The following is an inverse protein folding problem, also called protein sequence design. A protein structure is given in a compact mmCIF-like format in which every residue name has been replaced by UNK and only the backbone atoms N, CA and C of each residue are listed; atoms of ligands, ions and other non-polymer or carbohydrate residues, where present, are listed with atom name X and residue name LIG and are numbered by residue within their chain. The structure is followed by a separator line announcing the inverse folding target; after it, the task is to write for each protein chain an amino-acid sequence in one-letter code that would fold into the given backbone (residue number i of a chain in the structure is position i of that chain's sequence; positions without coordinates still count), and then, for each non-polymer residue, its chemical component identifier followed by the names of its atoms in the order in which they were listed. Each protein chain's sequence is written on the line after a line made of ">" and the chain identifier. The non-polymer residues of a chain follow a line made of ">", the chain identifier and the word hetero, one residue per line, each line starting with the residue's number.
data_IF_177698499756
#
_entry.id   IF_177698499756
#
_cell.length_a   1.000
_cell.length_b   1.000
_cell.length_c   1.000
_cell.angle_alpha   90.00
_cell.angle_beta   90.00
_cell.angle_gamma   90.00
#
_symmetry.space_group_name_H-M   'P 1'
#
loop_
_entity.id
_entity.type
_entity.pdbx_description
1 polymer ?
#
# COMPACT_ATOMS: atom_id res chain seq x y z
N UNK A 1 -13.86 4.70 19.31
CA UNK A 1 -14.86 5.93 18.75
C UNK A 1 -15.46 5.48 18.26
N UNK A 2 -16.62 6.72 17.49
CA UNK A 2 -17.99 6.37 17.12
C UNK A 2 -17.35 5.91 15.30
N UNK A 3 -18.35 4.90 14.77
CA UNK A 3 -17.78 4.93 13.48
C UNK A 3 -18.39 5.86 12.56
N UNK A 4 -18.59 6.89 12.81
CA UNK A 4 -18.56 8.11 12.01
C UNK A 4 -17.57 8.95 12.33
N UNK A 5 -16.77 9.00 13.20
CA UNK A 5 -15.85 9.35 13.23
C UNK A 5 -14.88 9.02 12.32
N UNK A 6 -14.17 7.16 12.43
CA UNK A 6 -13.63 6.32 12.16
C UNK A 6 -13.64 6.69 10.37
N UNK A 7 -14.97 6.69 10.05
CA UNK A 7 -14.96 6.46 8.89
C UNK A 7 -15.00 7.99 8.21
N UNK A 8 -15.08 9.28 8.64
CA UNK A 8 -14.81 10.38 8.55
C UNK A 8 -12.66 10.44 8.19
N UNK A 9 -11.88 9.67 9.05
CA UNK A 9 -10.40 9.67 9.47
C UNK A 9 -10.55 9.21 7.81
N UNK A 10 -10.73 8.02 8.36
CA UNK A 10 -10.35 6.86 6.58
C UNK A 10 -10.46 7.95 5.14
N UNK A 11 -12.07 8.33 5.28
CA UNK A 11 -11.87 8.39 4.03
C UNK A 11 -11.28 10.40 3.80
N UNK A 12 -10.96 11.00 4.94
CA UNK A 12 -10.24 11.94 4.44
C UNK A 12 -8.43 11.82 3.90
N UNK A 13 -8.25 10.48 4.57
CA UNK A 13 -6.83 10.19 4.21
C UNK A 13 -6.43 8.93 3.47
N UNK A 14 -7.48 8.16 2.94
CA UNK A 14 -6.87 6.91 2.63
C UNK A 14 -6.15 7.18 1.13
N UNK A 15 -6.80 8.02 0.42
CA UNK A 15 -5.91 8.17 -1.10
C UNK A 15 -4.57 8.69 -1.14
N UNK A 16 -4.46 9.78 0.09
CA UNK A 16 -2.89 10.29 0.45
C UNK A 16 -1.98 8.71 0.54
N UNK A 17 -2.57 7.68 1.65
CA UNK A 17 -1.70 6.92 2.33
C UNK A 17 -1.41 6.13 1.30
N UNK A 18 -2.37 5.41 0.00
CA UNK A 18 -2.45 4.77 -1.01
C UNK A 18 -1.02 5.53 -2.06
N UNK A 19 -1.50 6.48 -2.19
CA UNK A 19 -0.13 7.30 -2.86
C UNK A 19 1.13 7.33 -2.82
N UNK A 20 1.55 7.50 -1.34
CA UNK A 20 2.75 7.18 -0.39
C UNK A 20 3.43 5.69 -0.75
N UNK A 21 2.17 4.73 -0.87
CA UNK A 21 2.96 3.72 -1.02
C UNK A 21 2.41 3.13 -2.47
N UNK A 22 2.45 4.08 -2.93
CA UNK A 22 2.97 3.90 -4.54
C UNK A 22 2.01 2.47 -5.32
N UNK A 23 2.82 1.95 -5.48
CA UNK A 23 2.26 0.26 -5.95
C UNK A 23 0.82 0.22 -5.52
N UNK A 24 0.17 0.49 -4.40
CA UNK A 24 -1.41 -0.14 -3.69
C UNK A 24 -1.93 0.49 -4.30
N UNK A 25 -1.61 2.19 -5.65
CA UNK A 25 -2.60 2.76 -5.94
C UNK A 25 -3.87 2.14 -7.78
N UNK A 26 -3.01 1.25 -8.00
CA UNK A 26 -3.51 0.52 -8.76
C UNK A 26 -5.09 -0.32 -8.24
N UNK A 27 -5.00 -0.94 -6.77
CA UNK A 27 -5.96 -1.71 -6.43
C UNK A 27 -7.49 -0.88 -6.34
N UNK A 28 -8.72 -1.49 -6.29
CA UNK A 28 -9.68 -1.34 -6.27
C UNK A 28 -10.14 -1.28 -4.27
N UNK A 29 -9.47 -0.17 -3.40
CA UNK A 29 -9.73 -0.44 -2.17
C UNK A 29 -11.05 0.17 -1.58
N UNK A 30 -11.89 -0.94 -0.90
CA UNK A 30 -13.35 -0.74 -0.26
C UNK A 30 -12.47 -0.72 1.37
N UNK A 31 -13.50 0.10 1.83
CA UNK A 31 -13.14 0.29 3.60
C UNK A 31 -14.62 -0.28 4.08
N UNK A 32 -14.92 -1.73 4.64
CA UNK A 32 -15.75 -1.66 5.52
C UNK A 32 -15.44 -1.44 7.38
N UNK A 33 -16.41 -1.03 8.34
CA UNK A 33 -16.69 -0.88 9.64
C UNK A 33 -17.13 -1.37 10.34
N UNK A 34 -17.21 -2.90 10.29
CA UNK A 34 -17.49 -4.15 11.06
C UNK A 34 -17.29 -4.85 12.23
N UNK A 35 -17.36 -4.79 13.09
CA UNK A 35 -16.92 -5.56 14.63
C UNK A 35 -16.18 -6.78 14.06
N UNK A 36 -14.84 -6.76 14.52
CA UNK A 36 -14.22 -8.45 14.34
C UNK A 36 -14.07 -9.16 15.14
N UNK A 37 -13.87 -9.79 15.04
CA UNK A 37 -13.69 -11.05 16.02
C UNK A 37 -12.60 -11.39 16.77
N UNK A 38 -12.69 -10.86 18.17
CA UNK A 38 -11.41 -10.69 18.63
C UNK A 38 -11.39 -12.40 19.40
N UNK A 39 -10.60 -13.03 19.66
CA UNK A 39 -10.15 -14.06 20.33
C UNK A 39 -9.40 -13.81 21.65
N UNK A 40 -9.58 -14.54 22.58
CA UNK A 40 -9.19 -14.79 24.30
C UNK A 40 -7.74 -13.88 24.37
N UNK A 41 -6.88 -14.02 23.33
CA UNK A 41 -5.82 -13.78 23.46
C UNK A 41 -4.92 -12.23 22.05
N UNK A 42 -6.02 -12.40 21.40
CA UNK A 42 -5.66 -11.40 20.22
C UNK A 42 -6.61 -10.10 19.77
N UNK A 43 -6.67 -9.19 20.21
CA UNK A 43 -7.26 -7.88 19.34
C UNK A 43 -6.86 -7.45 18.27
N UNK A 44 -8.20 -7.92 17.33
CA UNK A 44 -7.85 -7.56 15.98
C UNK A 44 -8.51 -6.46 15.47
N UNK A 45 -8.42 -5.21 15.60
CA UNK A 45 -8.21 -4.16 15.25
C UNK A 45 -8.72 -3.34 13.41
N UNK A 46 -8.11 -3.93 12.71
CA UNK A 46 -8.25 -3.88 11.58
C UNK A 46 -7.78 -5.31 10.66
N UNK A 47 -8.11 -5.87 9.52
CA UNK A 47 -7.84 -6.75 8.51
C UNK A 47 -8.18 -6.31 7.02
N UNK A 48 -7.25 -7.26 6.31
CA UNK A 48 -7.79 -6.91 4.47
C UNK A 48 -7.89 -8.36 4.07
N UNK A 49 -8.63 -8.26 3.53
CA UNK A 49 -9.08 -9.29 2.54
C UNK A 49 -8.81 -8.74 0.97
N UNK A 50 -8.36 -10.07 0.36
CA UNK A 50 -7.91 -9.79 -1.05
C UNK A 50 -8.66 -10.38 -1.88
N UNK A 51 -8.77 -9.98 -3.16
CA UNK A 51 -9.11 -10.74 -4.59
C UNK A 51 -7.93 -9.92 -5.75
N UNK A 52 -7.16 -10.97 -5.95
CA UNK A 52 -5.81 -10.67 -6.92
C UNK A 52 -6.20 -10.63 -8.30
N UNK A 53 -7.60 -11.29 -8.86
CA UNK A 53 -8.07 -11.59 -10.01
C UNK A 53 -8.33 -10.35 -10.51
N UNK A 54 -8.91 -9.52 -9.82
CA UNK A 54 -9.59 -8.56 -9.98
C UNK A 54 -8.68 -7.47 -9.59
N UNK A 55 -7.86 -6.68 -8.72
CA UNK A 55 -7.22 -5.85 -8.33
C UNK A 55 -8.13 -5.38 -7.15
N UNK A 56 -8.99 -5.93 -6.47
CA UNK A 56 -9.73 -4.93 -5.56
C UNK A 56 -9.33 -5.91 -3.76
N UNK A 57 -9.06 -4.98 -3.25
CA UNK A 57 -9.10 -5.42 -1.57
C UNK A 57 -9.98 -4.77 -0.44
N UNK A 58 -10.56 -5.25 0.28
CA UNK A 58 -11.75 -4.71 1.25
C UNK A 58 -10.82 -4.50 2.82
N UNK A 59 -10.56 -3.70 3.25
CA UNK A 59 -10.29 -3.10 5.03
C UNK A 59 -11.41 -3.29 5.67
N UNK A 60 -11.65 -4.06 6.89
CA UNK A 60 -12.21 -3.89 7.41
C UNK A 60 -11.72 -3.43 8.97
N UNK A 61 -12.47 -2.21 9.15
CA UNK A 61 -11.70 -1.62 10.57
C UNK A 61 -12.64 -1.73 11.53
N UNK A 62 -12.11 -2.46 12.69
CA UNK A 62 -13.26 -2.37 13.58
C UNK A 62 -13.64 -1.04 14.93
N UNK A 63 -14.76 -0.33 14.46
CA UNK A 63 -14.54 1.39 15.01
C UNK A 63 -14.50 1.21 16.70
N UNK A 64 -15.21 0.26 17.34
CA UNK A 64 -15.22 0.12 19.05
C UNK A 64 -14.16 -0.14 19.12
N UNK A 65 -13.02 -0.25 18.80
CA UNK A 65 -11.90 -0.87 18.77
C UNK A 65 -10.68 0.18 18.30
N UNK A 66 -11.20 1.38 18.11
CA UNK A 66 -10.41 2.53 18.14
C UNK A 66 -10.31 3.75 18.91
N UNK A 67 -8.97 4.05 19.35
CA UNK A 67 -9.14 5.25 20.51
C UNK A 67 -8.74 6.35 20.23
N UNK A 68 -8.56 6.59 19.13
CA UNK A 68 -7.71 8.02 18.76
C UNK A 68 -7.69 7.96 16.75
N UNK A 69 -7.65 9.21 16.73
CA UNK A 69 -7.51 9.26 15.28
C UNK A 69 -6.26 8.92 14.67
N UNK A 70 -4.86 8.97 15.70
CA UNK A 70 -3.53 8.50 15.74
C UNK A 70 -3.72 6.77 15.23
N UNK A 71 -4.66 6.08 16.28
CA UNK A 71 -4.72 4.76 16.25
C UNK A 71 -5.38 4.27 14.78
N UNK A 72 -6.50 5.29 14.25
CA UNK A 72 -6.62 4.80 13.12
C UNK A 72 -6.09 4.92 11.72
N UNK A 73 -5.36 6.18 11.62
CA UNK A 73 -4.58 6.13 10.51
C UNK A 73 -3.34 4.76 10.85
N UNK A 74 -2.60 4.54 11.99
CA UNK A 74 -1.57 3.38 12.07
C UNK A 74 -2.45 1.88 11.29
N UNK A 75 -3.42 2.04 11.88
CA UNK A 75 -4.38 0.81 11.47
C UNK A 75 -4.44 0.88 10.04
N UNK A 76 -5.22 1.97 9.22
CA UNK A 76 -5.26 1.77 8.04
C UNK A 76 -4.04 1.79 6.62
N UNK A 77 -2.67 2.63 7.41
CA UNK A 77 -1.20 2.45 6.66
C UNK A 77 -0.95 1.02 7.01
N UNK A 78 -1.42 -0.25 8.07
CA UNK A 78 -1.06 -1.13 8.00
C UNK A 78 -1.17 -1.65 7.38
N UNK A 79 -2.81 -2.47 7.16
CA UNK A 79 -3.63 -3.00 6.29
C UNK A 79 -3.06 -2.67 4.67
N UNK A 80 -3.11 -0.88 4.54
CA UNK A 80 -2.33 -0.69 2.87
C UNK A 80 -0.84 -1.32 2.97
N UNK A 81 -0.31 -1.42 3.64
CA UNK A 81 1.27 -2.15 3.77
C UNK A 81 1.30 -3.99 3.50
N UNK A 82 0.07 -4.41 3.78
CA UNK A 82 0.01 -5.80 3.30
C UNK A 82 -0.88 -6.04 1.77
N UNK A 83 -1.23 -4.52 1.21
CA UNK A 83 -1.74 -4.63 0.15
C UNK A 83 -0.53 -4.75 -0.43
N UNK A 84 0.49 -3.80 -0.19
CA UNK A 84 1.75 -4.12 -0.54
C UNK A 84 2.63 -4.88 -0.84
N UNK A 85 2.46 -5.78 0.25
CA UNK A 85 3.07 -7.21 0.21
C UNK A 85 1.98 -8.58 -0.61
N UNK A 86 0.78 -8.34 -0.90
CA UNK A 86 -0.24 -8.71 -1.70
C UNK A 86 0.83 -9.88 -3.14
N UNK A 87 1.51 -9.63 -3.81
CA UNK A 87 1.90 -10.41 -4.80
C UNK A 87 2.86 -11.79 -3.90
N UNK A 88 2.98 -11.38 -2.61
CA UNK A 88 3.63 -12.91 -2.00
C UNK A 88 2.71 -13.37 -1.37
N UNK A 89 1.82 -12.46 -0.93
CA UNK A 89 0.74 -13.49 -0.18
C UNK A 89 -0.28 -14.23 -1.80
N UNK A 90 -0.25 -13.72 -2.88
CA UNK A 90 -0.53 -14.66 -4.01
C UNK A 90 0.23 -16.04 -4.65
N UNK A 91 1.33 -15.32 -4.54
CA UNK A 91 2.27 -17.07 -5.02
C UNK A 91 2.24 -17.71 -3.89
N UNK A 92 2.23 -17.47 -2.35
CA UNK A 92 1.42 -18.71 -1.09
C UNK A 92 0.46 -19.38 -1.51
N UNK A 93 -0.61 -18.31 -2.21
CA UNK A 93 -2.06 -19.50 -2.11
C UNK A 93 -1.80 -20.51 -3.05
N UNK A 94 -0.72 -20.42 -4.09
CA UNK A 94 -0.28 -21.35 -5.11
C UNK A 94 0.49 -22.60 -4.45
N UNK A 95 1.54 -21.98 -3.12
CA UNK A 95 2.67 -22.69 -2.67
C UNK A 95 1.71 -23.60 -1.38
N UNK A 96 0.73 -23.48 -1.26
CA UNK A 96 -0.42 -23.63 0.04
C UNK A 96 -0.88 -25.36 -0.99
N UNK A 97 -1.50 -24.69 -1.82
CA UNK A 97 -1.89 -25.76 -2.75
C UNK A 97 -1.38 -27.11 -2.63
N UNK A 98 0.07 -27.34 -2.69
CA UNK A 98 1.20 -28.24 -3.20
C UNK A 98 1.12 -29.19 -1.78
N UNK A 99 1.03 -28.63 -0.50
CA UNK A 99 1.21 -29.15 0.39
C UNK A 99 0.26 -29.99 1.29
N UNK A 100 0.83 -31.05 2.72
CA UNK A 100 -0.04 -31.75 3.02
C UNK A 100 -0.71 -30.56 4.01
N UNK A 101 -1.83 -31.20 4.76
CA UNK A 101 -2.48 -30.37 6.16
C UNK A 101 -2.03 -29.79 6.99
N UNK A 102 -0.52 -30.87 7.76
CA UNK A 102 -0.10 -30.39 8.67
C UNK A 102 1.49 -29.59 8.40
N UNK A 103 2.01 -29.69 6.86
CA UNK A 103 2.91 -28.75 6.46
C UNK A 103 2.02 -27.10 6.41
N UNK A 104 0.52 -27.25 5.82
CA UNK A 104 -0.29 -26.10 6.40
C UNK A 104 0.05 -25.45 7.42
N UNK A 105 -0.25 -25.88 7.99
CA UNK A 105 -0.62 -25.12 9.14
C UNK A 105 0.98 -24.62 9.98
N UNK A 106 1.55 -25.30 9.53
CA UNK A 106 3.21 -25.14 9.90
C UNK A 106 3.92 -23.68 9.18
N UNK A 107 2.98 -23.90 7.57
CA UNK A 107 3.75 -22.89 6.74
C UNK A 107 2.56 -21.67 7.25
N UNK A 108 1.44 -21.64 7.77
CA UNK A 108 0.54 -20.38 8.16
C UNK A 108 0.98 -19.88 9.20
N UNK A 109 1.75 -20.65 10.53
CA UNK A 109 1.98 -19.77 11.33
C UNK A 109 3.41 -19.35 10.76
N UNK A 110 4.22 -20.01 10.19
CA UNK A 110 5.38 -19.04 9.62
C UNK A 110 5.41 -17.66 8.98
N UNK A 111 4.32 -18.46 7.99
CA UNK A 111 4.08 -16.91 7.40
C UNK A 111 3.37 -15.84 8.17
N UNK A 112 2.18 -15.74 8.96
CA UNK A 112 1.97 -14.77 10.39
C UNK A 112 3.17 -14.13 10.55
N UNK A 113 3.65 -14.69 11.03
CA UNK A 113 5.19 -14.23 11.78
C UNK A 113 5.74 -13.59 10.65
N UNK A 114 6.18 -13.70 9.29
CA UNK A 114 7.24 -13.02 8.49
C UNK A 114 6.54 -11.59 7.93
N UNK A 115 5.08 -11.85 7.46
CA UNK A 115 4.41 -11.17 6.92
C UNK A 115 4.16 -9.96 7.72
N UNK A 116 3.84 -9.78 9.10
CA UNK A 116 3.55 -9.00 10.31
C UNK A 116 4.77 -8.32 10.18
N UNK A 117 6.02 -9.37 10.31
CA UNK A 117 7.37 -8.51 10.81
C UNK A 117 7.95 -7.67 9.69
N UNK A 118 7.44 -8.52 8.35
CA UNK A 118 7.77 -7.19 7.24
C UNK A 118 6.80 -5.95 6.76
N UNK A 119 5.68 -5.95 7.76
CA UNK A 119 4.98 -5.06 7.56
C UNK A 119 5.25 -4.05 8.64
N UNK A 120 5.67 -4.34 9.76
CA UNK A 120 6.41 -3.76 10.77
C UNK A 120 7.48 -2.78 10.28
N UNK A 121 8.40 -3.19 9.41
CA UNK A 121 9.92 -2.87 9.44
C UNK A 121 9.24 -2.18 7.99
N UNK A 122 8.68 -2.48 7.19
CA UNK A 122 8.30 -1.20 6.05
C UNK A 122 7.72 0.13 7.06
N UNK A 123 6.53 0.02 8.01
CA UNK A 123 6.14 0.56 9.02
C UNK A 123 7.48 1.49 9.53
N UNK A 124 8.56 0.98 10.21
CA UNK A 124 9.57 1.91 10.67
C UNK A 124 10.41 2.48 9.85
N UNK A 125 10.26 2.32 8.28
CA UNK A 125 11.53 2.82 7.54
C UNK A 125 10.23 4.08 7.02
N UNK A 126 8.89 4.05 7.12
CA UNK A 126 8.06 5.29 6.85
C UNK A 126 8.28 6.23 7.64
N UNK A 127 8.39 5.87 8.83
CA UNK A 127 8.10 6.64 10.52
C UNK A 127 9.56 7.37 10.45
N UNK A 128 10.59 6.41 9.46
CA UNK A 128 12.07 7.65 9.60
C UNK A 128 12.17 8.79 8.09
N UNK A 129 10.78 9.19 7.73
CA UNK A 129 10.37 9.99 6.47
C UNK A 129 11.13 9.28 5.55
N UNK A 130 10.97 8.05 4.85
CA UNK A 130 11.97 7.51 3.28
C UNK A 130 10.42 7.40 2.75
N UNK A 131 10.59 8.40 2.13
CA UNK A 131 9.32 8.40 1.05
C UNK A 131 9.83 7.26 -0.22
N UNK A 132 8.95 6.47 -0.46
CA UNK A 132 8.62 5.59 -1.82
C UNK A 132 9.30 6.29 -3.02
N UNK A 133 10.42 6.71 -3.92
CA UNK A 133 10.32 7.69 -4.50
C UNK A 133 9.51 6.76 -5.69
N UNK A 134 8.20 7.51 -6.10
CA UNK A 134 7.32 7.41 -7.00
C UNK A 134 8.03 7.71 -9.05
N UNK A 135 8.99 6.52 -9.16
CA UNK A 135 10.12 6.60 -10.43
C UNK A 135 10.77 8.57 -10.02
N UNK A 136 12.19 8.49 -10.42
CA UNK A 136 12.37 9.35 -10.53
C UNK A 136 11.90 10.38 -11.80
N UNK A 137 11.15 11.75 -11.57
CA UNK A 137 10.81 12.46 -12.35
C UNK A 137 11.70 12.09 -13.59
N UNK A 138 10.65 11.43 -14.67
CA UNK A 138 11.10 11.17 -16.32
C UNK A 138 12.16 13.03 -16.47
N UNK A 139 13.08 13.28 -16.42
CA UNK A 139 13.48 14.26 -16.51
C UNK A 139 13.10 15.07 -18.19
N UNK A 140 12.07 15.88 -18.11
CA UNK A 140 11.41 16.07 -19.27
C UNK A 140 12.28 16.23 -20.47
N UNK A 141 11.88 15.86 -21.68
CA UNK A 141 13.12 15.46 -22.27
C UNK A 141 13.80 16.85 -22.96
N UNK A 142 15.00 17.61 -22.78
CA UNK A 142 15.49 18.78 -22.82
C UNK A 142 14.67 18.85 -24.62
N UNK A 143 14.38 20.27 -24.67
CA UNK A 143 13.60 20.65 -25.70
C UNK A 143 15.25 21.25 -26.48
N UNK A 144 15.06 20.06 -27.73
CA UNK A 144 16.34 20.30 -28.68
C UNK A 144 16.78 21.80 -28.52
N UNK A 145 17.66 22.39 -28.17
CA UNK A 145 17.62 23.92 -28.78
C UNK A 145 17.93 23.80 -30.28
N UNK A 146 17.25 24.80 -29.89
CA UNK A 146 16.38 24.93 -31.49
C UNK A 146 18.13 25.78 -32.46
N UNK A 147 18.23 25.21 -33.17
CA UNK A 147 19.92 25.15 -33.67
C UNK A 147 19.63 26.50 -34.09
N UNK A 148 20.52 28.16 -33.86
CA UNK A 148 20.53 29.18 -34.54
C UNK A 148 20.76 28.97 -36.07
N UNK A 149 19.88 29.34 -36.87
CA UNK A 149 20.04 28.97 -38.69
C UNK A 149 21.09 29.95 -38.68
N UNK A 150 22.73 30.09 -38.65
CA UNK A 150 23.43 31.22 -38.99
C UNK A 150 22.81 31.54 -40.70
N UNK A 151 22.13 32.46 -40.90
CA UNK A 151 22.17 33.25 -42.10
C UNK A 151 23.52 33.52 -42.69
N UNK A 152 23.40 33.15 -44.17
CA UNK A 152 24.95 33.30 -44.64
C UNK A 152 25.21 34.89 -45.27
N UNK A 153 26.06 35.26 -44.91
CA UNK A 153 26.12 36.73 -45.23
C UNK A 153 26.48 36.14 -46.49
N UNK A 154 25.82 37.62 -47.26
CA UNK A 154 25.46 37.44 -48.79
C UNK A 154 27.49 38.28 -49.21
N UNK A 155 28.22 37.72 -49.88
CA UNK A 155 29.23 38.01 -50.19
C UNK A 155 28.90 39.33 -51.47
N UNK A 156 29.34 40.36 -51.00
CA UNK A 156 29.11 41.26 -52.22
C UNK A 156 30.41 41.36 -52.90
N UNK A 157 30.18 41.03 -54.07
CA UNK A 157 31.08 41.30 -55.59
C UNK A 157 31.37 42.52 -55.62
N UNK A 158 32.27 43.17 -55.64
CA UNK A 158 32.67 44.25 -56.53
C UNK A 158 33.79 44.00 -57.80
#
# INVERSE_FOLDING_TARGET
>A
MDKSEVKAIVHEHINRLMNELGPVRSWNVTVKYDRLSSDAHTTINAEIGFDYAYEQAVITIDPDSQDDANHVLRNLRHELIHLLLAPIEAYRGVVRSMLDEQQEEVEAAAERVAIERCVMNVERVLDWGLKIPLMPEEAAPEQPQAAELKTPRKRSQS
#
